data_IF_339847153603
#
_entry.id   IF_339847153603
#
_cell.length_a   1.000
_cell.length_b   1.000
_cell.length_c   1.000
_cell.angle_alpha   90.00
_cell.angle_beta   90.00
_cell.angle_gamma   90.00
#
_symmetry.space_group_name_H-M   'P 1'
#
loop_
_entity.id
_entity.type
_entity.pdbx_description
1 polymer ?
#
# COMPACT_ATOMS: atom_id res chain seq x y z
N UNK A 1 -18.61 8.32 53.69
CA UNK A 1 -20.20 8.81 54.00
C UNK A 1 -20.87 8.05 52.94
N UNK A 2 -21.52 7.07 52.79
CA UNK A 2 -22.67 6.82 52.18
C UNK A 2 -23.87 7.89 52.08
N UNK A 3 -23.98 7.54 50.01
CA UNK A 3 -24.87 8.03 49.37
C UNK A 3 -25.55 6.97 48.73
N UNK A 4 -26.01 5.84 48.86
CA UNK A 4 -27.19 5.68 48.10
C UNK A 4 -27.84 6.28 47.16
N UNK A 5 -28.19 6.12 46.26
CA UNK A 5 -29.03 6.73 45.11
C UNK A 5 -29.78 5.67 44.73
N UNK A 6 -31.03 6.20 44.66
CA UNK A 6 -32.60 5.21 44.43
C UNK A 6 -32.29 4.45 42.97
N UNK A 7 -32.75 3.29 42.93
CA UNK A 7 -33.12 3.01 41.65
C UNK A 7 -34.59 2.92 41.30
N UNK A 8 -35.20 3.22 40.27
CA UNK A 8 -36.27 3.83 39.28
C UNK A 8 -36.18 2.57 38.05
N UNK A 9 -37.03 1.68 38.12
CA UNK A 9 -37.34 0.87 37.15
C UNK A 9 -38.83 1.19 36.68
N UNK A 10 -38.65 1.98 35.71
CA UNK A 10 -40.36 2.05 34.88
C UNK A 10 -40.33 1.12 34.18
N UNK A 11 -41.56 0.58 34.50
CA UNK A 11 -42.56 -0.67 33.88
C UNK A 11 -42.87 -0.27 32.70
N UNK A 12 -42.89 0.14 31.59
CA UNK A 12 -43.89 0.46 30.81
C UNK A 12 -44.51 -0.89 30.12
N UNK A 13 -46.02 -0.85 30.00
CA UNK A 13 -46.75 -1.96 29.24
C UNK A 13 -46.51 -1.61 27.96
N UNK A 14 -46.42 -2.95 27.35
CA UNK A 14 -46.38 -2.53 25.69
C UNK A 14 -47.73 -2.99 24.87
N UNK A 15 -48.42 -2.01 24.57
CA UNK A 15 -48.67 -2.14 23.61
C UNK A 15 -48.70 -2.73 22.63
N UNK A 16 -48.82 -3.82 22.38
CA UNK A 16 -49.26 -4.70 20.21
C UNK A 16 -50.21 -4.21 19.61
N UNK A 17 -50.40 -3.03 18.79
CA UNK A 17 -51.28 -3.01 18.02
C UNK A 17 -50.51 -3.63 16.76
N UNK A 18 -51.49 -5.06 16.45
CA UNK A 18 -51.29 -5.84 15.49
C UNK A 18 -52.12 -4.76 14.26
N UNK A 19 -50.83 -4.45 13.32
CA UNK A 19 -51.17 -4.13 12.16
C UNK A 19 -51.84 -5.56 11.54
N UNK A 20 -53.06 -4.83 11.08
CA UNK A 20 -53.92 -5.72 9.85
C UNK A 20 -53.36 -5.76 8.75
N UNK A 21 -52.78 -6.59 8.24
CA UNK A 21 -52.31 -6.65 6.98
C UNK A 21 -53.43 -6.64 5.78
N UNK A 22 -53.22 -5.49 5.35
CA UNK A 22 -53.69 -5.14 4.12
C UNK A 22 -53.42 -5.83 3.01
N UNK A 23 -53.63 -6.73 2.44
CA UNK A 23 -53.24 -7.71 0.83
C UNK A 23 -53.57 -6.50 0.07
N UNK A 24 -52.77 -5.35 -0.08
CA UNK A 24 -53.05 -4.60 -1.32
C UNK A 24 -52.40 -5.34 -2.82
N UNK A 25 -53.13 -5.92 -3.47
CA UNK A 25 -52.68 -6.67 -4.80
C UNK A 25 -51.87 -5.30 -5.26
N UNK A 26 -50.28 -5.63 -5.42
CA UNK A 26 -49.72 -4.52 -6.21
C UNK A 26 -50.40 -4.66 -7.98
N UNK A 27 -50.60 -3.92 -8.68
CA UNK A 27 -50.42 -3.85 -9.94
C UNK A 27 -49.83 -4.12 -10.58
N UNK A 28 -49.46 -5.42 -11.38
CA UNK A 28 -48.19 -5.26 -12.45
C UNK A 28 -48.01 -5.28 -12.87
N UNK A 29 -48.65 -3.42 -13.08
CA UNK A 29 -48.01 -1.77 -13.68
C UNK A 29 -47.33 -1.30 -12.70
N UNK A 30 -47.55 -1.63 -11.52
CA UNK A 30 -46.63 -1.52 -10.79
C UNK A 30 -45.37 -1.31 -10.30
N UNK A 31 -45.48 -3.09 -10.64
CA UNK A 31 -44.25 -3.65 -10.28
C UNK A 31 -43.27 -3.81 -11.45
N UNK A 32 -43.57 -3.58 -12.91
CA UNK A 32 -42.63 -2.86 -14.37
C UNK A 32 -42.37 -1.74 -14.30
N UNK A 33 -43.57 -1.16 -13.76
CA UNK A 33 -42.68 0.35 -13.64
C UNK A 33 -41.58 1.01 -12.30
N UNK A 34 -41.33 0.10 -11.16
CA UNK A 34 -40.51 -0.22 -10.54
C UNK A 34 -39.63 -0.61 -10.91
N UNK A 35 -39.54 -1.54 -11.82
CA UNK A 35 -38.32 -2.32 -12.52
C UNK A 35 -37.66 -1.99 -13.17
N UNK A 36 -38.86 -0.97 -14.08
CA UNK A 36 -37.85 -0.47 -14.94
C UNK A 36 -37.21 1.14 -14.75
N UNK A 37 -37.69 1.38 -13.26
CA UNK A 37 -37.12 2.75 -12.89
C UNK A 37 -35.89 2.13 -12.45
N UNK A 38 -35.61 0.85 -11.50
CA UNK A 38 -34.26 0.29 -10.85
C UNK A 38 -33.35 -0.31 -11.99
N UNK A 39 -33.53 -0.51 -13.49
CA UNK A 39 -33.15 -1.01 -14.46
C UNK A 39 -32.40 0.42 -15.12
N UNK A 40 -33.04 1.61 -15.36
CA UNK A 40 -32.76 2.92 -15.98
C UNK A 40 -32.25 3.58 -14.39
N UNK A 41 -31.97 3.29 -13.70
CA UNK A 41 -30.94 4.30 -12.51
C UNK A 41 -29.76 3.21 -12.70
N UNK A 42 -29.63 2.23 -12.91
CA UNK A 42 -28.28 0.82 -12.74
C UNK A 42 -27.43 1.06 -14.44
N UNK A 43 -28.46 1.65 -15.41
CA UNK A 43 -27.51 1.93 -17.00
C UNK A 43 -26.81 3.39 -16.90
N UNK A 44 -26.86 4.15 -15.77
CA UNK A 44 -25.80 5.42 -15.62
C UNK A 44 -25.61 6.13 -14.14
N UNK A 45 -25.03 4.59 -13.54
CA UNK A 45 -24.48 4.74 -12.20
C UNK A 45 -22.92 4.75 -12.67
N UNK A 46 -22.02 5.97 -12.00
CA UNK A 46 -20.70 6.30 -12.06
C UNK A 46 -20.09 4.99 -11.35
N UNK A 47 -19.79 3.84 -11.54
CA UNK A 47 -18.94 2.58 -10.99
C UNK A 47 -17.68 3.83 -10.61
N UNK A 48 -17.25 3.43 -9.20
CA UNK A 48 -16.23 3.49 -8.48
C UNK A 48 -14.63 2.92 -9.44
N UNK A 49 -14.14 4.00 -10.18
CA UNK A 49 -12.95 2.95 -10.79
C UNK A 49 -11.67 3.29 -10.00
N UNK A 50 -11.46 4.11 -9.25
CA UNK A 50 -10.33 4.28 -8.42
C UNK A 50 -10.24 3.39 -7.33
N UNK A 51 -9.12 2.86 -7.03
CA UNK A 51 -8.47 1.80 -5.92
C UNK A 51 -8.54 2.67 -4.28
N UNK A 52 -8.98 3.79 -4.37
CA UNK A 52 -9.31 4.27 -3.06
C UNK A 52 -7.62 4.76 -1.97
N UNK A 53 -6.73 3.34 -2.45
CA UNK A 53 -5.27 3.48 -1.39
C UNK A 53 -4.49 2.97 -2.53
N UNK A 54 -3.08 3.34 -2.81
CA UNK A 54 -2.10 3.02 -3.35
C UNK A 54 -1.83 1.23 -3.23
N UNK A 55 -1.31 0.84 -2.42
CA UNK A 55 -0.77 -0.41 -2.15
C UNK A 55 -1.55 -1.29 -2.42
N UNK A 56 -3.21 -1.12 -2.02
CA UNK A 56 -4.39 -1.81 -3.04
C UNK A 56 -4.84 -1.94 -4.51
N UNK A 57 -4.47 -0.90 -4.99
CA UNK A 57 -4.23 -0.75 -6.23
C UNK A 57 -3.28 -1.40 -7.12
N UNK A 58 -1.75 -1.14 -6.32
CA UNK A 58 -0.51 -2.37 -6.66
C UNK A 58 -1.09 -3.95 -6.65
N UNK A 59 -1.47 -4.02 -5.93
CA UNK A 59 -1.88 -5.69 -5.71
C UNK A 59 -2.88 -5.72 -6.73
N UNK A 60 -4.30 -4.98 -6.76
CA UNK A 60 -5.56 -5.46 -8.03
C UNK A 60 -4.46 -5.40 -9.40
N UNK A 61 -3.95 -4.76 -9.34
CA UNK A 61 -3.46 -4.56 -10.74
C UNK A 61 -2.51 -6.17 -11.39
N UNK A 62 -1.44 -6.27 -10.09
CA UNK A 62 -0.87 -7.49 -10.19
C UNK A 62 -1.36 -8.89 -10.05
N UNK A 63 -2.58 -8.96 -9.79
CA UNK A 63 -3.74 -9.98 -9.16
C UNK A 63 -4.42 -10.06 -11.07
N UNK A 64 -4.64 -8.83 -11.74
CA UNK A 64 -5.52 -8.87 -12.98
C UNK A 64 -4.33 -9.23 -14.20
N UNK A 65 -3.02 -8.66 -14.07
CA UNK A 65 -2.02 -9.65 -14.89
C UNK A 65 -1.13 -10.54 -14.91
N UNK A 66 -1.79 -11.33 -13.59
CA UNK A 66 -1.47 -12.74 -13.10
C UNK A 66 -2.52 -13.95 -13.75
N UNK A 67 -4.11 -13.30 -13.80
CA UNK A 67 -5.23 -13.72 -13.76
C UNK A 67 -5.32 -13.82 -15.40
N UNK A 68 -4.61 -12.77 -16.02
CA UNK A 68 -5.00 -12.77 -17.65
C UNK A 68 -3.64 -13.49 -18.37
N UNK A 69 -2.50 -13.82 -17.18
CA UNK A 69 -1.57 -14.72 -18.28
C UNK A 69 -1.80 -16.34 -18.08
N UNK A 70 -2.29 -17.05 -19.15
CA UNK A 70 -2.48 -18.49 -18.91
C UNK A 70 -1.21 -18.92 -18.70
N UNK A 71 -0.09 -18.93 -18.65
CA UNK A 71 0.76 -19.35 -18.01
C UNK A 71 1.47 -19.23 -16.85
N UNK A 72 0.59 -18.47 -15.73
CA UNK A 72 1.38 -18.04 -14.39
C UNK A 72 1.13 -19.32 -13.84
N UNK A 73 1.90 -19.61 -13.26
CA UNK A 73 2.03 -21.10 -11.93
C UNK A 73 1.58 -20.61 -10.67
N UNK A 74 0.12 -20.43 -10.59
CA UNK A 74 -0.46 -20.29 -9.28
C UNK A 74 -0.09 -20.84 -8.01
N UNK A 75 1.08 -22.16 -8.45
CA UNK A 75 1.84 -22.73 -7.07
C UNK A 75 2.68 -22.12 -6.52
N UNK A 76 2.74 -21.04 -7.16
CA UNK A 76 4.61 -20.15 -6.93
C UNK A 76 3.46 -18.55 -6.33
N UNK A 77 2.60 -18.19 -6.72
CA UNK A 77 2.05 -17.14 -6.12
C UNK A 77 2.17 -17.12 -5.17
N UNK A 78 2.73 -15.55 -4.80
CA UNK A 78 2.72 -15.09 -3.10
C UNK A 78 2.40 -13.97 -3.29
N UNK A 79 0.81 -12.98 -3.03
CA UNK A 79 0.55 -12.18 -2.93
C UNK A 79 1.32 -11.65 -1.38
N UNK A 80 0.90 -12.51 -0.20
CA UNK A 80 1.85 -11.48 0.88
C UNK A 80 3.23 -11.43 0.76
N UNK A 81 4.18 -12.05 0.23
CA UNK A 81 5.37 -11.42 0.06
C UNK A 81 5.04 -9.79 -0.87
N UNK A 82 4.06 -10.15 -1.74
CA UNK A 82 4.10 -8.42 -2.58
C UNK A 82 3.88 -7.50 -1.13
N UNK A 83 2.63 -7.65 -0.52
CA UNK A 83 1.83 -6.82 0.59
C UNK A 83 3.09 -6.54 1.22
N UNK A 84 4.06 -7.94 1.82
CA UNK A 84 5.25 -7.50 2.56
C UNK A 84 5.74 -6.18 2.17
N UNK A 85 6.20 -6.36 0.78
CA UNK A 85 7.05 -5.10 0.42
C UNK A 85 6.59 -4.28 0.31
N UNK A 86 5.42 -4.15 -0.35
CA UNK A 86 4.38 -3.05 -0.20
C UNK A 86 4.38 -2.13 1.62
N UNK A 87 4.60 -3.10 2.54
CA UNK A 87 4.35 -2.24 3.65
C UNK A 87 6.00 -1.95 4.02
N UNK A 88 7.17 -2.45 3.62
CA UNK A 88 8.33 -1.79 3.72
C UNK A 88 8.67 -0.50 2.99
N UNK A 89 8.00 -0.65 1.84
CA UNK A 89 7.48 0.85 1.14
C UNK A 89 7.34 2.27 1.63
N UNK A 90 5.63 1.60 2.00
CA UNK A 90 5.52 2.30 2.87
C UNK A 90 5.71 3.03 4.26
N UNK A 91 6.93 2.53 4.77
CA UNK A 91 7.03 2.36 6.37
C UNK A 91 8.27 3.17 5.92
N UNK A 92 9.51 3.18 5.06
CA UNK A 92 10.51 3.81 4.53
C UNK A 92 10.31 5.07 4.24
N UNK A 93 9.00 5.60 2.86
CA UNK A 93 8.41 6.42 2.61
C UNK A 93 7.99 7.68 3.33
N UNK A 94 7.17 6.99 4.03
CA UNK A 94 6.19 7.60 4.75
C UNK A 94 6.67 7.85 6.37
N UNK A 95 7.53 7.14 7.13
CA UNK A 95 7.54 6.74 8.43
C UNK A 95 9.52 6.99 8.85
N UNK A 96 9.96 6.93 7.97
CA UNK A 96 11.65 6.69 7.96
C UNK A 96 12.09 8.20 8.42
N UNK A 97 13.07 8.07 9.06
CA UNK A 97 13.72 9.69 9.44
C UNK A 97 15.10 9.82 8.53
N UNK A 98 15.37 10.73 7.56
CA UNK A 98 16.67 10.84 6.52
C UNK A 98 17.44 11.97 7.37
N UNK A 99 18.59 11.41 7.57
CA UNK A 99 20.26 12.90 7.63
C UNK A 99 20.81 12.34 6.21
N UNK A 100 21.00 13.68 6.02
CA UNK A 100 21.96 13.81 4.89
C UNK A 100 23.39 14.37 5.47
N UNK A 101 24.59 13.65 5.17
CA UNK A 101 25.65 13.83 5.77
C UNK A 101 26.50 14.20 4.44
N UNK A 102 27.02 15.04 3.90
CA UNK A 102 28.73 15.25 2.89
C UNK A 102 29.50 14.14 2.88
N UNK A 103 29.87 13.67 2.09
CA UNK A 103 31.14 13.03 2.00
C UNK A 103 31.98 12.91 0.63
N UNK A 104 33.16 12.74 0.80
CA UNK A 104 34.05 13.77 -0.45
C UNK A 104 33.32 12.36 -1.80
N UNK A 105 33.30 13.68 -2.60
CA UNK A 105 32.60 12.95 -4.00
C UNK A 105 31.23 12.28 -3.67
N UNK A 106 30.37 12.38 -2.61
CA UNK A 106 28.91 11.94 -2.63
C UNK A 106 28.28 12.59 -1.12
N UNK A 107 27.31 11.64 -0.98
CA UNK A 107 26.30 11.96 0.21
C UNK A 107 26.06 10.23 0.75
N UNK A 108 26.16 10.51 2.10
CA UNK A 108 25.87 9.55 3.23
C UNK A 108 24.41 10.01 3.41
N UNK A 109 23.29 9.20 3.95
CA UNK A 109 22.17 8.92 4.03
C UNK A 109 22.30 8.54 5.48
N UNK A 110 21.84 8.50 6.82
CA UNK A 110 21.20 8.09 7.88
C UNK A 110 19.84 7.96 7.34
N UNK A 111 19.62 6.82 7.38
CA UNK A 111 18.15 6.21 7.52
C UNK A 111 17.59 5.39 8.69
N UNK A 112 16.69 5.95 9.82
CA UNK A 112 16.49 5.22 10.86
C UNK A 112 15.28 5.20 11.15
N UNK A 113 14.50 4.31 12.21
CA UNK A 113 12.70 4.13 12.43
C UNK A 113 13.05 3.62 13.91
N UNK A 114 12.01 3.25 14.35
CA UNK A 114 11.50 2.34 15.47
C UNK A 114 10.73 1.08 15.36
N UNK A 115 11.11 0.12 16.03
CA UNK A 115 9.87 -1.14 15.10
C UNK A 115 10.25 -1.78 14.19
N UNK A 116 8.90 -2.35 13.56
CA UNK A 116 9.02 -2.77 11.95
C UNK A 116 9.24 -1.40 11.30
N UNK A 117 9.72 -0.05 11.59
CA UNK A 117 9.97 1.05 10.59
C UNK A 117 11.59 0.75 10.05
N UNK A 118 12.23 0.56 11.18
CA UNK A 118 13.68 0.07 11.16
C UNK A 118 13.54 -0.87 10.58
N UNK A 119 13.54 -1.75 10.83
CA UNK A 119 13.01 -3.27 10.30
C UNK A 119 12.82 -3.67 8.56
N UNK A 120 12.26 -2.54 7.94
CA UNK A 120 11.84 -1.98 6.98
C UNK A 120 13.25 -1.03 6.19
N UNK A 121 13.55 -0.68 6.69
CA UNK A 121 14.39 0.25 6.64
C UNK A 121 16.02 -0.68 6.34
N UNK A 122 16.09 -1.47 7.37
CA UNK A 122 17.34 -2.20 7.03
C UNK A 122 17.06 -3.27 5.68
N UNK A 123 16.20 -3.76 5.48
CA UNK A 123 16.01 -4.55 4.63
C UNK A 123 15.68 -3.96 3.00
N UNK A 124 15.37 -2.61 2.94
CA UNK A 124 14.96 -1.92 1.67
C UNK A 124 16.05 -0.99 1.02
N UNK A 125 17.00 -0.51 2.17
CA UNK A 125 18.18 0.51 1.73
C UNK A 125 18.98 -0.73 1.55
N UNK A 126 19.28 -1.98 1.56
CA UNK A 126 20.41 -2.84 1.31
C UNK A 126 19.85 -3.82 0.10
N UNK A 127 18.77 -3.91 -0.11
CA UNK A 127 18.36 -4.91 -1.10
C UNK A 127 18.16 -3.53 -2.54
N UNK A 128 18.16 -2.34 -2.17
CA UNK A 128 17.88 -0.90 -2.99
C UNK A 128 19.50 -0.77 -3.27
N UNK A 129 20.61 -0.66 -2.14
CA UNK A 129 21.91 -0.23 -2.97
C UNK A 129 22.62 -1.46 -3.76
N UNK A 130 22.39 -2.96 -3.34
CA UNK A 130 22.82 -3.84 -3.81
C UNK A 130 22.00 -3.98 -5.55
N UNK A 131 21.67 -3.60 -5.53
CA UNK A 131 20.31 -3.86 -7.28
C UNK A 131 20.79 -2.12 -8.04
N UNK A 132 21.24 -0.83 -7.62
CA UNK A 132 21.70 0.06 -8.05
C UNK A 132 22.95 0.15 -8.00
N UNK A 133 23.97 -0.23 -7.08
CA UNK A 133 25.68 0.24 -7.50
C UNK A 133 25.99 -0.58 -8.60
N UNK A 134 26.73 0.23 -9.20
CA UNK A 134 27.69 0.43 -10.50
C UNK A 134 26.70 0.34 -12.13
N UNK A 135 25.33 0.96 -11.60
CA UNK A 135 24.15 1.47 -12.65
C UNK A 135 24.47 2.84 -12.89
N UNK A 136 25.06 2.75 -14.01
CA UNK A 136 25.21 4.06 -14.82
C UNK A 136 26.59 4.84 -14.16
N UNK A 137 27.39 3.89 -13.75
CA UNK A 137 28.43 4.68 -12.92
C UNK A 137 28.20 5.48 -11.68
N UNK A 138 27.14 4.66 -11.00
CA UNK A 138 26.91 5.39 -9.90
C UNK A 138 27.25 4.75 -8.78
N UNK A 139 27.78 4.49 -7.36
CA UNK A 139 28.40 3.23 -6.76
C UNK A 139 27.41 3.61 -5.59
N UNK A 140 26.50 2.57 -4.90
CA UNK A 140 25.97 2.42 -3.67
C UNK A 140 26.47 1.40 -2.74
N UNK A 141 26.41 2.16 -1.71
CA UNK A 141 26.86 1.17 -0.05
C UNK A 141 26.20 1.52 1.14
N UNK A 142 25.80 -0.13 1.45
CA UNK A 142 24.53 0.10 2.49
C UNK A 142 24.97 -0.98 3.28
N UNK A 143 24.74 -0.49 4.97
CA UNK A 143 24.93 -0.98 5.87
C UNK A 143 24.00 -1.24 6.95
N UNK A 144 23.72 -1.64 7.96
CA UNK A 144 22.81 -1.57 9.08
C UNK A 144 23.47 -0.86 9.87
N UNK A 145 22.91 -0.24 10.61
CA UNK A 145 23.20 1.00 12.23
C UNK A 145 22.24 0.45 13.15
N UNK A 146 22.01 0.66 14.21
CA UNK A 146 21.48 0.79 15.54
C UNK A 146 19.65 0.75 15.62
N UNK A 147 19.74 2.05 14.36
CA UNK A 147 18.21 2.38 14.35
C UNK A 147 17.57 1.98 12.79
N UNK A 148 18.63 1.96 12.06
CA UNK A 148 17.91 1.73 10.89
C UNK A 148 19.23 0.97 9.82
N UNK A 149 19.87 2.17 8.45
CA UNK A 149 20.86 1.36 8.15
C UNK A 149 21.37 3.00 7.13
N UNK A 150 22.88 2.39 7.21
CA UNK A 150 23.38 4.46 6.00
C UNK A 150 23.69 3.81 5.24
N UNK A 151 23.23 4.65 3.94
CA UNK A 151 23.28 4.23 2.73
C UNK A 151 24.69 5.62 2.30
N UNK A 152 25.49 5.07 1.66
CA UNK A 152 26.44 6.28 0.98
C UNK A 152 26.29 5.64 -0.82
N UNK A 153 25.88 7.02 -1.22
CA UNK A 153 25.85 7.01 -2.61
C UNK A 153 26.81 8.20 -3.12
N UNK A 154 28.14 7.76 -4.46
CA UNK A 154 28.60 9.11 -5.17
C UNK A 154 27.83 8.67 -6.31
N UNK A 155 27.96 10.12 -7.32
CA UNK A 155 27.65 9.51 -8.40
C UNK A 155 28.69 9.84 -9.43
N UNK A 156 28.29 10.23 -10.98
CA UNK A 156 29.51 10.17 -11.79
C UNK A 156 29.79 12.31 -11.46
N UNK A 157 30.49 12.48 -11.89
CA UNK A 157 30.59 14.29 -11.30
C UNK A 157 29.57 15.02 -12.12
N UNK A 158 29.13 14.52 -13.44
CA UNK A 158 28.11 14.97 -14.22
C UNK A 158 26.71 15.44 -13.38
N UNK A 159 26.64 14.35 -12.05
CA UNK A 159 25.23 13.80 -11.87
C UNK A 159 25.18 14.41 -10.38
N UNK A 160 26.32 15.31 -9.83
CA UNK A 160 26.49 15.49 -8.48
C UNK A 160 25.24 16.53 -7.64
N UNK A 161 24.83 17.20 -8.93
CA UNK A 161 23.61 18.23 -8.83
C UNK A 161 22.05 17.12 -8.53
N UNK A 162 22.23 16.07 -9.31
CA UNK A 162 21.00 15.56 -9.82
C UNK A 162 21.01 14.21 -8.27
N UNK A 163 22.34 13.95 -7.89
CA UNK A 163 22.05 13.55 -6.24
C UNK A 163 21.85 14.58 -5.26
N UNK A 164 22.06 15.58 -5.15
CA UNK A 164 21.58 16.64 -4.42
C UNK A 164 19.68 17.28 -4.60
N UNK A 165 19.42 17.14 -5.84
CA UNK A 165 18.21 17.23 -6.03
C UNK A 165 17.36 15.91 -5.24
N UNK A 166 17.73 14.22 -5.93
CA UNK A 166 16.75 13.62 -5.52
C UNK A 166 16.49 13.31 -3.95
N UNK A 167 17.81 13.75 -2.93
CA UNK A 167 17.71 13.04 -1.41
C UNK A 167 17.34 11.20 -1.66
N UNK A 168 17.24 11.12 -0.64
CA UNK A 168 17.51 9.74 -0.26
C UNK A 168 16.01 9.18 -0.99
N UNK A 169 14.63 9.81 -0.91
CA UNK A 169 13.77 9.49 -1.66
C UNK A 169 13.56 9.45 -2.96
N UNK A 170 14.43 10.31 -3.52
CA UNK A 170 14.18 10.43 -4.91
C UNK A 170 15.46 9.25 -5.17
N UNK A 171 16.01 9.02 -4.82
CA UNK A 171 16.87 7.57 -4.58
C UNK A 171 16.20 6.55 -4.98
N UNK A 172 15.68 6.64 -3.73
CA UNK A 172 14.64 5.37 -3.26
C UNK A 172 13.31 4.57 -4.47
N UNK A 173 13.01 6.01 -5.29
CA UNK A 173 12.08 5.83 -6.27
C UNK A 173 12.55 5.58 -7.04
N UNK A 174 13.91 5.73 -7.99
CA UNK A 174 14.54 5.69 -8.86
C UNK A 174 14.93 4.08 -8.78
N UNK A 175 15.28 3.23 -10.04
CA UNK A 175 15.58 1.90 -10.29
C UNK A 175 14.78 1.25 -11.17
N UNK A 176 14.97 -0.13 -11.15
CA UNK A 176 13.97 -1.02 -12.21
C UNK A 176 12.32 -0.64 -11.40
N UNK A 177 12.06 -0.35 -12.61
CA UNK A 177 10.45 -0.40 -12.56
C UNK A 177 10.16 -0.88 -11.45
N UNK A 178 9.52 -0.19 -10.68
CA UNK A 178 8.82 -1.09 -9.02
C UNK A 178 7.62 -2.05 -9.65
N UNK A 179 7.02 -1.68 -10.78
CA UNK A 179 5.94 -2.47 -11.03
C UNK A 179 6.13 -3.85 -11.74
N UNK A 180 7.41 -4.09 -11.97
CA UNK A 180 8.26 -5.22 -12.87
C UNK A 180 8.54 -5.75 -11.64
N UNK A 181 9.09 -5.84 -11.04
CA UNK A 181 9.63 -5.85 -9.23
C UNK A 181 8.43 -6.30 -8.28
N UNK A 182 7.32 -5.96 -8.35
CA UNK A 182 6.13 -6.22 -8.26
C UNK A 182 5.55 -7.43 -8.63
N UNK A 183 5.08 -7.38 -9.84
CA UNK A 183 5.56 -8.94 -10.72
C UNK A 183 6.28 -9.74 -10.13
N UNK A 184 7.36 -9.62 -9.68
CA UNK A 184 8.66 -10.75 -9.68
C UNK A 184 8.32 -11.61 -8.22
N UNK A 185 7.85 -10.29 -7.26
CA UNK A 185 7.69 -11.18 -6.44
C UNK A 185 6.27 -11.82 -5.90
N UNK A 186 5.36 -11.34 -6.65
CA UNK A 186 4.15 -11.77 -6.66
C UNK A 186 3.91 -13.09 -7.37
N UNK A 187 5.07 -13.35 -8.06
CA UNK A 187 5.13 -14.73 -9.03
C UNK A 187 5.98 -15.64 -8.15
N UNK A 188 7.05 -15.05 -6.95
CA UNK A 188 7.72 -15.91 -5.92
C UNK A 188 9.18 -15.75 -6.35
N UNK A 189 9.26 -15.12 -7.27
CA UNK A 189 10.46 -14.74 -7.76
C UNK A 189 11.69 -13.94 -6.70
N UNK A 190 12.83 -13.86 -6.89
CA UNK A 190 13.82 -13.21 -6.14
C UNK A 190 14.33 -11.90 -7.12
N UNK A 191 13.43 -10.38 -7.33
CA UNK A 191 14.14 -9.56 -7.76
C UNK A 191 15.27 -8.57 -7.45
N UNK A 192 16.05 -9.34 -6.42
CA UNK A 192 17.41 -8.64 -5.90
C UNK A 192 18.66 -9.41 -6.83
N UNK A 193 18.13 -10.87 -7.38
CA UNK A 193 19.10 -11.54 -7.84
C UNK A 193 19.75 -11.59 -9.41
#
# INVERSE_FOLDING_TARGET
MIRALALAVCLIPSVACAQQAQTGGMDHKTMMQHMQMMGAQAAGASVPTEPGQGAFAAIQEIVAILEADPDTDWSKVDIDALRAHLVDMNAVTLAADVKSEPVAGGTRFLVTGSGAVRDSVRRMVKAHAAAMNEVDGWRFEASDIEDGASLTVWPPAKDAAKLRGLGFFGLMAQGMHHQQHHLMIARGENPHL
#
